data_IF_609947349282
#
_entry.id   IF_609947349282
#
_cell.length_a   1.000
_cell.length_b   1.000
_cell.length_c   1.000
_cell.angle_alpha   90.00
_cell.angle_beta   90.00
_cell.angle_gamma   90.00
#
_symmetry.space_group_name_H-M   'P 1'
#
loop_
_entity.id
_entity.type
_entity.pdbx_description
1 polymer ?
#
# COMPACT_ATOMS: atom_id res chain seq x y z
N UNK A 1 0.86 -14.14 -14.99
CA UNK A 1 2.04 -14.54 -13.14
C UNK A 1 1.56 -15.86 -12.44
N UNK A 2 2.34 -16.93 -12.59
CA UNK A 2 2.42 -18.27 -12.28
C UNK A 2 1.96 -17.85 -10.45
N UNK A 3 0.99 -18.66 -10.11
CA UNK A 3 1.03 -18.63 -8.48
C UNK A 3 2.02 -19.27 -8.23
N UNK A 4 2.38 -18.35 -7.05
CA UNK A 4 4.13 -18.47 -6.02
C UNK A 4 3.33 -19.70 -5.22
N UNK A 5 4.18 -20.79 -5.19
CA UNK A 5 4.34 -21.70 -4.03
C UNK A 5 3.55 -21.17 -2.68
N UNK A 6 2.79 -21.77 -1.91
CA UNK A 6 2.46 -21.05 -1.10
C UNK A 6 3.19 -20.70 0.29
N UNK A 7 2.35 -19.97 0.94
CA UNK A 7 2.74 -18.94 2.32
C UNK A 7 4.03 -19.73 2.79
N UNK A 8 5.19 -20.65 2.88
CA UNK A 8 6.24 -20.56 3.17
C UNK A 8 7.37 -19.56 3.30
N UNK A 9 7.88 -19.43 4.52
CA UNK A 9 8.98 -18.41 4.48
C UNK A 9 10.05 -18.75 3.88
N UNK A 10 10.91 -18.39 2.69
CA UNK A 10 12.21 -19.47 2.45
C UNK A 10 13.14 -19.58 3.74
N UNK A 11 13.67 -18.88 4.27
CA UNK A 11 14.14 -18.51 5.74
C UNK A 11 14.23 -19.37 6.61
N UNK A 12 13.40 -20.00 6.93
CA UNK A 12 12.65 -21.10 7.99
C UNK A 12 12.72 -22.25 7.30
N UNK A 13 13.42 -22.72 7.57
CA UNK A 13 13.88 -24.83 7.03
C UNK A 13 12.74 -25.32 7.71
N UNK A 14 12.17 -25.68 7.32
CA UNK A 14 11.07 -26.75 7.17
C UNK A 14 10.61 -26.97 8.47
N UNK A 15 9.98 -26.39 9.82
CA UNK A 15 9.97 -26.67 10.66
C UNK A 15 8.48 -27.59 10.85
N UNK A 16 8.68 -28.22 11.49
CA UNK A 16 7.34 -29.08 11.23
C UNK A 16 6.11 -28.39 12.40
N UNK A 17 5.63 -27.61 11.60
CA UNK A 17 4.79 -26.76 12.46
C UNK A 17 3.13 -27.63 12.69
N UNK A 18 2.87 -27.94 14.00
CA UNK A 18 1.88 -28.58 14.45
C UNK A 18 0.64 -27.44 13.77
N UNK A 19 0.15 -26.30 13.63
CA UNK A 19 -0.81 -25.80 13.11
C UNK A 19 0.09 -23.80 12.61
N UNK A 20 -0.41 -23.37 11.54
CA UNK A 20 0.45 -22.35 11.02
C UNK A 20 -1.35 -21.44 10.97
N UNK A 21 -1.53 -20.46 12.11
CA UNK A 21 -2.74 -19.49 12.23
C UNK A 21 -2.22 -18.32 11.44
N UNK A 22 -1.08 -17.63 11.08
CA UNK A 22 -0.51 -16.33 10.85
C UNK A 22 0.20 -16.39 9.29
N UNK A 23 -0.21 -15.74 8.71
CA UNK A 23 -0.11 -15.54 7.21
C UNK A 23 1.19 -15.27 6.90
N UNK A 24 2.18 -15.63 5.93
CA UNK A 24 3.83 -15.04 6.01
C UNK A 24 4.27 -14.97 4.28
N UNK A 25 5.20 -14.51 4.16
CA UNK A 25 5.77 -14.54 2.86
C UNK A 25 5.70 -13.12 2.54
N UNK A 26 6.07 -12.68 1.09
CA UNK A 26 6.22 -11.49 0.13
C UNK A 26 4.88 -11.17 0.38
N UNK A 27 4.40 -9.50 0.72
CA UNK A 27 3.67 -9.23 0.75
C UNK A 27 3.49 -7.77 -0.29
N UNK A 28 2.80 -7.40 -1.31
CA UNK A 28 2.62 -5.93 -2.61
C UNK A 28 1.46 -6.05 -2.16
N UNK A 29 1.36 -4.75 -2.12
CA UNK A 29 0.48 -3.89 -2.23
C UNK A 29 0.37 -2.56 -3.09
N UNK A 30 -0.65 -2.07 -3.70
CA UNK A 30 -0.70 -0.52 -4.88
C UNK A 30 -1.51 0.11 -4.45
N UNK A 31 -1.66 1.26 -4.32
CA UNK A 31 -2.97 2.14 -4.49
C UNK A 31 -2.83 3.08 -5.30
N UNK A 32 -4.11 3.83 -6.61
CA UNK A 32 -3.67 4.57 -7.41
C UNK A 32 -4.53 5.84 -6.49
N UNK A 33 -3.75 6.76 -6.86
CA UNK A 33 -3.93 8.62 -5.96
C UNK A 33 -4.81 8.97 -7.03
N UNK A 34 -5.90 9.78 -6.64
CA UNK A 34 -6.60 10.60 -7.81
C UNK A 34 -5.67 11.95 -8.14
N UNK A 35 -4.76 12.39 -7.39
CA UNK A 35 -3.79 13.45 -7.75
C UNK A 35 -2.70 13.36 -7.68
N UNK A 36 -1.88 14.35 -8.47
CA UNK A 36 -0.41 13.85 -8.91
C UNK A 36 0.13 14.42 -7.94
N UNK A 37 0.89 13.54 -6.87
CA UNK A 37 1.84 14.29 -5.70
C UNK A 37 3.42 13.76 -5.87
N UNK A 38 3.79 14.89 -5.65
CA UNK A 38 5.52 14.97 -5.07
C UNK A 38 5.50 13.88 -4.49
N UNK A 39 7.06 12.95 -4.81
CA UNK A 39 7.31 11.74 -4.10
C UNK A 39 8.42 12.40 -3.16
N UNK A 40 8.83 13.29 -3.32
CA UNK A 40 9.46 13.59 -2.25
C UNK A 40 8.63 14.17 -0.80
N UNK A 41 7.89 14.24 -0.68
CA UNK A 41 7.05 14.90 0.19
C UNK A 41 6.14 13.69 1.26
N UNK A 42 6.23 12.44 0.51
CA UNK A 42 5.56 11.53 0.81
C UNK A 42 6.58 10.71 2.55
N UNK A 43 5.80 10.35 3.52
CA UNK A 43 6.63 9.99 4.61
C UNK A 43 6.06 8.81 5.18
N UNK A 44 6.81 8.21 5.86
CA UNK A 44 6.56 6.60 6.26
C UNK A 44 7.09 6.78 8.01
N UNK A 45 6.14 6.06 8.22
CA UNK A 45 6.61 5.57 9.47
C UNK A 45 6.50 3.99 10.15
N UNK A 46 7.22 3.22 10.84
CA UNK A 46 6.69 1.79 10.84
C UNK A 46 6.72 2.08 12.54
N UNK A 47 5.53 1.33 13.08
CA UNK A 47 5.99 1.62 14.60
C UNK A 47 4.61 0.37 15.11
N UNK A 48 5.01 -0.77 15.97
CA UNK A 48 4.40 -1.73 16.49
C UNK A 48 3.40 -2.35 15.81
N UNK A 49 3.84 -2.58 14.44
CA UNK A 49 3.68 -3.95 13.32
C UNK A 49 2.76 -2.83 12.43
N UNK A 50 2.70 -1.62 12.62
CA UNK A 50 1.60 -0.92 11.80
C UNK A 50 2.69 0.08 10.61
N UNK A 51 2.41 -0.02 9.32
CA UNK A 51 3.00 0.70 8.07
C UNK A 51 2.27 1.95 8.26
N UNK A 52 2.41 3.78 9.06
CA UNK A 52 1.79 4.53 8.72
C UNK A 52 2.39 5.34 7.14
N UNK A 53 1.43 5.60 6.44
CA UNK A 53 2.01 6.33 4.90
C UNK A 53 1.14 7.60 5.25
N UNK A 54 1.86 8.77 5.20
CA UNK A 54 1.59 9.85 5.49
C UNK A 54 1.50 10.74 3.81
N UNK A 55 0.94 10.96 3.07
CA UNK A 55 0.70 11.71 1.80
C UNK A 55 0.13 12.98 1.48
N UNK A 56 0.89 14.11 1.33
CA UNK A 56 0.63 15.23 1.27
C UNK A 56 -1.08 15.61 0.69
N UNK A 57 -1.40 16.42 0.07
CA UNK A 57 -2.62 16.76 -0.43
C UNK A 57 -1.61 18.01 -1.11
N UNK A 58 -1.68 17.91 -2.72
CA UNK A 58 -1.24 18.72 -3.76
C UNK A 58 -1.66 20.11 -3.54
N UNK A 59 -0.76 21.44 -3.31
CA UNK A 59 -0.81 22.76 -3.12
C UNK A 59 -2.11 23.03 -4.25
N UNK A 60 -1.98 22.48 -5.67
CA UNK A 60 -3.30 22.70 -6.73
C UNK A 60 -4.71 22.49 -7.08
N UNK A 61 -4.88 21.46 -5.95
CA UNK A 61 -6.43 21.49 -5.49
C UNK A 61 -6.83 22.64 -4.96
N UNK A 62 -6.84 23.53 -5.57
CA UNK A 62 -8.09 24.23 -5.06
C UNK A 62 -9.53 23.87 -6.23
N UNK A 63 -10.74 23.97 -6.05
CA UNK A 63 -11.95 23.83 -6.40
C UNK A 63 -12.36 24.49 -7.47
N UNK A 64 -11.81 24.16 -8.46
CA UNK A 64 -12.24 24.75 -10.03
C UNK A 64 -14.18 24.64 -9.70
N UNK A 65 -14.53 26.24 -9.88
CA UNK A 65 -15.99 25.90 -10.42
C UNK A 65 -16.19 25.66 -11.27
N UNK A 66 -17.16 24.74 -11.89
CA UNK A 66 -17.48 24.56 -13.06
C UNK A 66 -18.82 25.20 -13.12
N UNK A 67 -19.11 25.90 -14.07
CA UNK A 67 -20.41 26.60 -14.84
C UNK A 67 -20.76 25.47 -15.78
N UNK A 68 -21.99 24.53 -15.84
CA UNK A 68 -22.77 23.78 -16.58
C UNK A 68 -23.56 25.10 -17.54
N UNK A 69 -23.22 24.91 -18.75
CA UNK A 69 -24.73 25.74 -19.68
C UNK A 69 -25.49 24.75 -20.06
N UNK A 70 -26.81 25.30 -20.62
CA UNK A 70 -28.01 24.25 -20.62
C UNK A 70 -28.30 25.58 -22.07
N UNK A 71 -28.17 24.05 -22.91
CA UNK A 71 -28.91 24.45 -23.96
C UNK A 71 -30.32 24.10 -24.46
#
# INVERSE_FOLDING_TARGET
>A
MKPTKGFADPDVQSKNYYRQERTCGNFHRAFTLRAMISPDQIKAKFKNGVLLVEIPRPEEEKPRQISVDIE
#
